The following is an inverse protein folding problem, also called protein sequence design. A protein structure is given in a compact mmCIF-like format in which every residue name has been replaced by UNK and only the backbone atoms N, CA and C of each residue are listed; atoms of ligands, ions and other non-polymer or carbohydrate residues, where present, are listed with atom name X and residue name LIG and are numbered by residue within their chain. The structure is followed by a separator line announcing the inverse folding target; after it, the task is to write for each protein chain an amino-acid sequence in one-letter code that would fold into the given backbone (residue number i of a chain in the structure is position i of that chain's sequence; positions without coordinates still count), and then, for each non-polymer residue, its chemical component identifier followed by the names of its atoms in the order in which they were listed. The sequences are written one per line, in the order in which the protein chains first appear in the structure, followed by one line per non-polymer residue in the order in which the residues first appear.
data_IF_013253558020
#
_entry.id   IF_013253558020
#
_cell.length_a   1.000
_cell.length_b   1.000
_cell.length_c   1.000
_cell.angle_alpha   90.00
_cell.angle_beta   90.00
_cell.angle_gamma   90.00
#
_symmetry.space_group_name_H-M   'P 1'
#
loop_
_entity.id
_entity.type
_entity.pdbx_description
1 polymer ?
#
# COMPACT_ATOMS: atom_id res chain seq x y z
N UNK A 1 -3.79 -6.61 20.77
CA UNK A 1 -5.54 -6.77 20.96
C UNK A 1 -6.35 -5.59 20.25
N UNK A 2 -6.59 -4.66 20.41
CA UNK A 2 -6.76 -3.55 19.63
C UNK A 2 -6.97 -3.50 18.09
N UNK A 3 -6.13 -3.15 17.40
CA UNK A 3 -5.94 -3.48 15.92
C UNK A 3 -6.84 -5.09 15.52
N UNK A 4 -6.77 -6.13 16.04
CA UNK A 4 -7.86 -7.04 15.47
C UNK A 4 -9.14 -6.90 15.64
N UNK A 5 -9.29 -6.58 17.07
CA UNK A 5 -11.25 -6.12 17.17
C UNK A 5 -11.54 -5.37 16.16
N UNK A 6 -10.80 -4.21 15.81
CA UNK A 6 -10.96 -2.81 15.26
C UNK A 6 -10.87 -3.63 13.79
N UNK A 7 -10.26 -4.20 13.54
CA UNK A 7 -10.36 -5.38 12.02
C UNK A 7 -11.29 -5.85 11.59
N UNK A 8 -11.87 -6.24 12.63
CA UNK A 8 -12.88 -7.41 12.50
C UNK A 8 -14.16 -6.92 12.52
N UNK A 9 -14.38 -5.93 13.33
CA UNK A 9 -15.69 -5.38 13.86
C UNK A 9 -16.07 -4.27 12.19
N UNK A 10 -14.73 -3.56 12.05
CA UNK A 10 -15.48 -2.63 10.73
C UNK A 10 -15.28 -3.73 9.78
N UNK A 11 -13.83 -4.54 9.72
CA UNK A 11 -13.89 -5.80 8.42
C UNK A 11 -15.42 -6.15 7.97
N UNK A 12 -16.17 -6.61 9.16
CA UNK A 12 -17.29 -7.15 9.07
C UNK A 12 -18.06 -6.15 8.02
N UNK A 13 -18.31 -4.84 8.34
CA UNK A 13 -18.99 -3.75 7.79
C UNK A 13 -18.84 -3.40 6.59
N UNK A 14 -17.95 -3.18 6.19
CA UNK A 14 -17.48 -3.07 4.98
C UNK A 14 -17.53 -4.11 4.16
N UNK A 15 -17.10 -5.20 4.58
CA UNK A 15 -17.40 -6.43 3.69
C UNK A 15 -19.11 -6.77 3.11
N UNK A 16 -19.43 -6.46 4.17
CA UNK A 16 -21.50 -5.72 3.50
C UNK A 16 -21.78 -5.37 2.75
N UNK A 17 -21.47 -3.86 3.45
CA UNK A 17 -21.81 -2.63 2.86
C UNK A 17 -21.52 -2.44 1.21
N UNK A 18 -20.12 -2.27 1.03
CA UNK A 18 -19.54 -2.28 0.29
C UNK A 18 -19.24 -3.07 -1.34
N UNK A 19 -19.86 -4.69 -0.74
CA UNK A 19 -19.65 -5.74 -1.23
C UNK A 19 -17.99 -6.45 -1.65
N UNK A 20 -17.31 -6.48 -0.49
CA UNK A 20 -16.11 -7.09 -1.03
C UNK A 20 -16.05 -7.91 -1.63
N UNK A 21 -15.40 -8.31 -3.16
CA UNK A 21 -15.00 -9.42 -3.86
C UNK A 21 -13.20 -9.23 -3.92
N UNK A 22 -12.67 -10.23 -3.21
CA UNK A 22 -11.01 -10.65 -2.79
C UNK A 22 -10.87 -11.92 -3.76
N UNK A 23 -9.60 -11.12 -5.21
CA UNK A 23 -9.41 -11.93 -6.06
C UNK A 23 -7.51 -12.24 -5.70
N UNK A 24 -7.01 -13.45 -6.11
CA UNK A 24 -5.79 -13.36 -6.01
C UNK A 24 -5.19 -13.39 -4.36
N UNK A 25 -6.38 -14.20 -3.29
CA UNK A 25 -5.88 -14.05 -1.93
C UNK A 25 -4.11 -14.62 -2.24
N UNK A 26 -4.53 -16.21 -2.97
CA UNK A 26 -3.22 -16.76 -3.06
C UNK A 26 -2.08 -16.14 -3.05
N UNK A 27 -1.84 -15.17 -3.66
CA UNK A 27 -0.81 -14.23 -4.18
C UNK A 27 -0.18 -13.94 -2.76
N UNK A 28 -0.85 -13.52 -1.66
CA UNK A 28 -0.41 -12.77 -0.35
C UNK A 28 0.81 -13.83 0.40
N UNK A 29 1.96 -13.34 0.57
CA UNK A 29 2.61 -14.03 0.92
C UNK A 29 2.61 -15.02 2.52
N UNK A 30 2.18 -16.59 2.71
CA UNK A 30 2.02 -16.80 4.03
C UNK A 30 2.81 -16.72 5.12
N UNK A 31 4.19 -16.69 4.63
CA UNK A 31 5.88 -16.13 5.64
C UNK A 31 5.41 -14.83 6.20
N UNK A 32 5.28 -14.86 7.36
CA UNK A 32 5.32 -13.81 8.58
C UNK A 32 6.45 -12.60 8.53
N UNK A 33 6.97 -12.47 7.11
CA UNK A 33 8.23 -11.75 6.79
C UNK A 33 7.55 -10.12 5.83
N UNK A 34 8.78 -9.78 6.04
CA UNK A 34 8.31 -8.24 5.77
C UNK A 34 8.04 -8.09 4.11
N UNK A 35 6.80 -7.10 3.93
CA UNK A 35 6.21 -7.12 2.88
C UNK A 35 5.48 -5.59 2.69
N UNK A 36 6.15 -5.59 1.70
CA UNK A 36 4.81 -3.57 1.10
C UNK A 36 3.80 -3.95 0.48
N UNK A 37 3.00 -3.74 0.84
CA UNK A 37 1.39 -3.46 0.20
C UNK A 37 1.33 -2.66 -0.65
N UNK A 38 1.12 -2.35 -2.21
CA UNK A 38 1.53 -1.30 -2.95
C UNK A 38 0.23 -1.37 -3.86
N UNK A 39 -0.63 -0.10 -3.28
CA UNK A 39 -2.03 0.02 -4.44
C UNK A 39 -2.34 1.02 -5.31
N UNK A 40 -2.88 1.03 -5.39
CA UNK A 40 -3.82 2.62 -5.95
C UNK A 40 -4.57 3.15 -4.86
N UNK A 41 -4.73 4.45 -5.36
CA UNK A 41 -5.25 5.43 -4.27
C UNK A 41 -6.59 5.94 -4.85
N UNK A 42 -7.91 5.64 -4.22
CA UNK A 42 -9.20 6.56 -4.92
C UNK A 42 -9.75 6.91 -3.77
N UNK A 43 -9.98 6.49 -2.72
CA UNK A 43 -10.24 7.12 -1.70
C UNK A 43 -9.96 6.30 -0.40
N UNK A 44 -10.47 7.88 1.02
CA UNK A 44 -9.80 7.22 1.78
C UNK A 44 -10.23 5.85 2.88
N UNK A 45 -11.31 5.17 1.84
CA UNK A 45 -11.70 3.81 2.84
C UNK A 45 -10.71 2.83 2.37
N UNK A 46 -9.38 3.11 1.20
CA UNK A 46 -8.54 2.41 0.42
C UNK A 46 -7.90 1.38 2.03
N UNK A 47 -6.98 2.12 2.90
CA UNK A 47 -6.44 1.41 3.78
C UNK A 47 -7.07 1.12 4.48
N UNK A 48 -8.69 1.67 4.65
CA UNK A 48 -9.21 0.42 6.06
C UNK A 48 -9.65 -0.71 5.28
N UNK A 49 -10.40 -0.51 3.82
CA UNK A 49 -10.87 -1.79 3.37
C UNK A 49 -9.90 -2.94 3.09
N UNK A 50 -8.45 -2.83 3.16
CA UNK A 50 -7.40 -3.32 2.55
C UNK A 50 -6.56 -3.89 4.24
N UNK A 51 -6.56 -3.11 5.47
CA UNK A 51 -6.37 -3.47 6.59
C UNK A 51 -7.71 -4.65 6.96
N UNK A 52 -8.61 -4.15 6.52
CA UNK A 52 -10.08 -4.92 6.94
C UNK A 52 -9.80 -6.64 6.57
N UNK A 53 -9.02 -6.71 5.68
CA UNK A 53 -9.21 -8.12 4.81
C UNK A 53 -7.64 -9.01 4.63
N UNK A 54 -6.82 -7.75 4.84
CA UNK A 54 -5.67 -8.18 4.90
C UNK A 54 -5.39 -9.10 6.30
N UNK A 55 -4.27 -10.31 6.26
CA UNK A 55 -4.44 -11.16 7.39
C UNK A 55 -3.30 -10.53 8.22
N UNK A 56 -2.69 -9.88 7.84
CA UNK A 56 -1.43 -9.29 9.13
C UNK A 56 -1.56 -7.64 9.41
N UNK A 57 -1.25 -6.92 9.83
CA UNK A 57 -0.92 -5.59 10.57
C UNK A 57 -0.75 -4.67 8.94
N UNK A 58 -1.20 -3.44 8.80
CA UNK A 58 -0.56 -2.79 7.66
C UNK A 58 -0.59 -1.60 8.08
N UNK A 59 1.37 -0.86 8.28
CA UNK A 59 1.23 0.40 8.55
C UNK A 59 1.22 0.91 8.01
N UNK A 60 0.28 1.98 7.84
CA UNK A 60 0.14 2.77 6.74
C UNK A 60 1.09 4.46 6.69
N UNK A 61 1.25 4.70 5.45
CA UNK A 61 1.65 5.88 5.45
C UNK A 61 0.68 7.42 5.22
N UNK A 62 0.42 8.02 6.04
CA UNK A 62 -0.60 8.69 5.99
C UNK A 62 -0.28 10.32 6.17
N UNK A 63 -0.81 11.12 5.45
CA UNK A 63 -1.04 12.30 5.65
C UNK A 63 -0.81 13.37 6.94
N UNK A 64 0.39 13.68 7.50
CA UNK A 64 0.76 14.41 8.61
C UNK A 64 -0.07 15.32 9.20
N UNK A 65 -1.02 16.09 8.34
CA UNK A 65 -2.10 17.04 9.18
C UNK A 65 -3.46 15.75 9.60
N UNK A 66 -3.57 14.87 9.49
CA UNK A 66 -4.25 13.87 10.12
C UNK A 66 -4.15 13.32 11.40
N UNK A 67 -2.86 13.62 12.11
CA UNK A 67 -2.14 13.38 13.28
C UNK A 67 -2.30 14.47 14.17
N UNK A 68 -2.69 15.46 13.48
CA UNK A 68 -3.23 17.30 14.15
C UNK A 68 -4.06 17.09 15.23
N UNK A 69 -5.13 16.03 14.72
CA UNK A 69 -6.59 16.17 15.66
C UNK A 69 -6.19 14.87 16.38
N UNK A 70 -6.58 15.55 17.72
CA UNK A 70 -5.83 14.29 18.43
C UNK A 70 -7.08 13.03 19.10
N UNK A 71 -7.92 12.72 18.54
CA UNK A 71 -9.27 11.56 18.34
C UNK A 71 -8.28 10.91 17.61
N UNK A 72 -8.61 11.42 16.22
CA UNK A 72 -8.21 10.83 15.10
C UNK A 72 -6.42 10.17 14.56
N UNK A 73 -5.76 11.31 15.21
CA UNK A 73 -4.26 10.71 15.73
C UNK A 73 -3.78 9.72 16.18
N UNK A 74 -4.79 9.74 17.29
CA UNK A 74 -4.86 8.83 18.39
C UNK A 74 -5.52 7.20 18.23
N UNK A 75 -6.10 7.30 17.04
CA UNK A 75 -6.60 6.22 16.81
C UNK A 75 -5.77 5.64 15.56
N UNK A 76 -5.53 6.35 14.72
CA UNK A 76 -4.13 6.04 13.72
C UNK A 76 -3.04 5.54 13.91
N UNK A 77 -2.51 6.17 15.04
CA UNK A 77 -1.33 5.51 15.64
C UNK A 77 -1.45 4.50 15.95
N UNK A 78 -2.56 4.07 16.94
CA UNK A 78 -3.20 2.79 17.25
C UNK A 78 -3.51 1.77 16.56
N UNK A 79 -3.64 2.27 14.84
CA UNK A 79 -3.67 1.21 13.61
C UNK A 79 -2.88 1.11 13.22
N UNK A 80 -1.39 1.31 13.99
CA UNK A 80 -0.53 1.81 12.74
C UNK A 80 0.07 2.39 12.06
N UNK A 81 -0.97 3.15 11.82
CA UNK A 81 -0.46 4.43 10.99
C UNK A 81 0.55 5.30 11.22
N UNK A 82 1.61 6.35 10.37
CA UNK A 82 2.61 6.63 10.89
C UNK A 82 2.87 8.10 9.98
N UNK A 83 2.89 9.32 10.21
CA UNK A 83 2.31 11.03 9.57
C UNK A 83 3.60 10.44 8.49
N UNK A 84 3.50 11.39 7.10
CA UNK A 84 4.72 11.25 5.93
C UNK A 84 4.15 12.97 5.53
N UNK A 85 4.50 13.47 5.80
CA UNK A 85 4.64 14.98 4.90
C UNK A 85 5.22 14.95 3.41
N UNK A 86 4.06 14.95 2.58
CA UNK A 86 3.80 14.78 1.32
C UNK A 86 4.54 16.03 0.37
N UNK A 87 4.46 17.04 1.38
CA UNK A 87 5.12 17.98 0.23
C UNK A 87 6.51 18.43 0.21
N UNK A 88 7.10 17.58 1.17
CA UNK A 88 8.70 17.45 1.49
C UNK A 88 9.35 16.20 0.93
N UNK A 89 10.56 16.14 1.09
CA UNK A 89 11.59 14.84 1.39
C UNK A 89 11.81 14.53 2.84
N UNK A 90 10.15 13.61 2.88
CA UNK A 90 10.29 13.55 4.50
C UNK A 90 11.16 12.17 4.87
N UNK A 91 12.20 12.30 5.01
CA UNK A 91 13.68 11.46 5.74
C UNK A 91 13.03 10.51 6.76
N UNK A 92 12.32 10.96 7.58
CA UNK A 92 11.80 10.45 9.29
C UNK A 92 10.97 9.81 8.54
N UNK A 93 10.00 9.59 7.70
CA UNK A 93 8.93 9.03 7.06
C UNK A 93 9.69 7.81 6.47
N UNK A 94 10.32 7.61 6.03
CA UNK A 94 11.24 6.90 5.07
C UNK A 94 12.19 5.98 6.33
N UNK A 95 12.50 6.52 7.33
CA UNK A 95 13.39 5.93 8.02
C UNK A 95 12.65 5.00 9.25
N UNK A 96 10.93 5.56 9.44
CA UNK A 96 10.21 4.95 9.87
C UNK A 96 9.78 3.70 9.19
N UNK A 97 9.27 3.92 7.91
CA UNK A 97 9.18 3.00 6.89
C UNK A 97 10.05 1.52 7.08
N UNK A 98 11.61 2.20 6.96
CA UNK A 98 12.63 1.05 7.23
C UNK A 98 12.71 0.58 8.47
N UNK A 99 12.15 1.00 9.60
CA UNK A 99 12.25 0.47 10.68
C UNK A 99 10.85 -0.57 11.01
N UNK A 100 9.84 -0.43 10.29
CA UNK A 100 8.67 -1.32 10.20
C UNK A 100 9.25 -2.68 9.57
N UNK A 101 9.50 -2.29 8.41
CA UNK A 101 10.01 -3.45 7.58
C UNK A 101 11.31 -4.38 8.17
N UNK A 102 12.39 -3.89 8.58
CA UNK A 102 13.18 -4.60 9.28
C UNK A 102 12.64 -5.57 11.01
N UNK A 103 11.56 -5.01 10.62
CA UNK A 103 10.87 -5.49 12.25
C UNK A 103 9.99 -6.31 11.82
N UNK A 104 9.93 -6.95 10.10
CA UNK A 104 9.17 -7.96 9.67
C UNK A 104 7.96 -7.37 9.56
N UNK A 105 7.58 -6.39 9.56
CA UNK A 105 5.85 -6.07 9.62
C UNK A 105 5.49 -5.20 7.98
N UNK A 106 4.16 -5.27 7.92
CA UNK A 106 3.90 -4.92 6.61
C UNK A 106 3.58 -3.67 6.67
N UNK A 107 4.31 -3.02 5.17
CA UNK A 107 4.18 -1.42 4.87
C UNK A 107 3.18 -1.30 3.95
N UNK A 108 2.24 -0.12 4.12
CA UNK A 108 1.32 0.04 2.76
C UNK A 108 1.43 1.30 2.81
N UNK A 109 1.79 1.43 0.99
CA UNK A 109 2.21 2.72 0.63
C UNK A 109 0.77 2.82 -0.83
N UNK A 110 1.01 3.81 -1.17
CA UNK A 110 -0.04 4.31 -2.47
C UNK A 110 1.30 5.36 -2.73
N UNK A 111 1.57 4.81 -3.83
CA UNK A 111 2.72 5.73 -4.68
C UNK A 111 1.89 6.99 -5.40
N UNK A 112 1.11 6.57 -5.13
CA UNK A 112 -0.01 8.33 -6.35
C UNK A 112 0.48 9.12 -5.38
N UNK A 113 0.60 9.52 -4.09
CA UNK A 113 0.78 10.16 -2.78
C UNK A 113 -0.26 11.13 -2.62
N UNK A 114 -1.68 11.26 -3.40
CA UNK A 114 -2.72 11.56 -3.60
C UNK A 114 -3.34 10.43 -3.63
N UNK A 115 -5.22 10.87 -4.14
CA UNK A 115 -5.97 10.23 -4.73
C UNK A 115 -6.32 10.42 -6.44
N UNK A 116 -5.97 9.86 -6.82
CA UNK A 116 -6.52 10.04 -8.41
C UNK A 116 -8.02 9.15 -8.83
N UNK A 117 -7.98 9.88 -10.27
CA UNK A 117 -9.41 9.25 -11.06
C UNK A 117 -8.85 8.49 -12.03
N UNK A 118 -7.21 8.95 -12.55
CA UNK A 118 -6.73 8.67 -13.79
C UNK A 118 -4.72 7.93 -13.16
N UNK A 119 -4.21 7.00 -13.31
CA UNK A 119 -2.96 7.35 -13.28
C UNK A 119 -2.49 7.92 -14.17
N UNK A 120 -1.06 8.39 -13.71
CA UNK A 120 -0.39 9.42 -14.18
C UNK A 120 1.49 8.85 -14.25
N UNK A 121 2.00 7.49 -14.63
CA UNK A 121 3.06 6.44 -14.55
C UNK A 121 4.16 8.02 -14.25
N UNK A 122 3.93 9.30 -14.77
CA UNK A 122 5.24 10.03 -14.64
C UNK A 122 5.45 10.51 -13.54
N UNK A 123 4.13 10.73 -12.49
CA UNK A 123 4.60 11.18 -11.25
C UNK A 123 4.46 9.81 -10.31
N UNK A 124 4.79 8.78 -10.47
CA UNK A 124 5.26 7.58 -9.39
C UNK A 124 6.77 8.17 -9.31
N UNK A 125 7.00 8.08 -7.90
CA UNK A 125 8.63 8.46 -7.63
C UNK A 125 9.14 7.49 -7.27
N UNK A 126 10.61 7.16 -6.96
CA UNK A 126 11.22 5.87 -6.63
C UNK A 126 11.34 5.51 -5.53
N UNK A 127 10.42 5.92 -4.37
CA UNK A 127 9.60 6.14 -2.89
C UNK A 127 9.62 4.22 -2.66
N UNK A 128 8.90 3.79 -3.22
CA UNK A 128 8.65 2.11 -3.29
C UNK A 128 9.69 1.35 -3.31
N UNK A 129 10.25 1.46 -4.51
CA UNK A 129 11.42 0.86 -4.92
C UNK A 129 12.80 0.75 -4.05
N UNK A 130 13.00 2.28 -3.56
CA UNK A 130 14.12 2.13 -2.89
C UNK A 130 13.76 1.66 -1.66
N UNK A 131 12.29 1.70 -1.00
CA UNK A 131 12.53 1.33 0.58
C UNK A 131 12.26 -0.30 0.31
N UNK A 132 11.48 -0.72 -0.87
CA UNK A 132 12.03 -2.14 -1.05
C UNK A 132 13.23 -3.12 -1.00
N UNK A 133 14.30 -2.06 -1.86
CA UNK A 133 15.62 -2.69 -2.55
C UNK A 133 16.30 -2.31 -0.87
N UNK A 134 15.98 -1.36 -0.11
CA UNK A 134 16.67 -1.36 1.37
C UNK A 134 16.96 -2.10 2.13
N UNK A 135 15.24 -2.63 2.44
CA UNK A 135 14.96 -3.72 2.99
C UNK A 135 14.71 -5.29 2.73
N UNK A 136 15.15 -5.36 1.67
CA UNK A 136 15.10 -6.53 0.68
C UNK A 136 13.79 -7.03 0.58
N UNK A 137 12.72 -6.04 1.11
CA UNK A 137 11.25 -6.31 0.75
C UNK A 137 10.41 -7.29 -0.10
N UNK A 138 9.93 -8.00 -0.57
CA UNK A 138 8.34 -8.14 -1.73
C UNK A 138 7.73 -7.18 -1.38
N UNK A 139 7.10 -6.74 -2.44
CA UNK A 139 6.03 -5.76 -3.10
C UNK A 139 5.16 -6.19 -3.53
N UNK A 140 4.09 -6.89 -2.77
CA UNK A 140 2.61 -6.97 -3.25
C UNK A 140 2.00 -6.28 -3.71
N UNK A 141 1.45 -6.00 -5.42
CA UNK A 141 0.56 -4.80 -6.05
C UNK A 141 -0.48 -5.42 -5.90
N UNK A 142 -1.68 -4.58 -5.43
CA UNK A 142 -2.74 -4.35 -5.42
C UNK A 142 -3.53 -3.50 -6.09
N UNK A 143 -4.47 -4.17 -6.36
CA UNK A 143 -5.64 -2.77 -7.28
C UNK A 143 -7.15 -3.35 -6.63
N UNK A 144 -7.72 -1.94 -6.13
CA UNK A 144 -8.61 -1.33 -5.76
C UNK A 144 -9.62 -1.27 -6.85
N UNK A 145 -11.19 -1.84 -7.14
CA UNK A 145 -11.86 -1.24 -8.08
C UNK A 145 -13.00 -1.01 -7.59
N UNK A 146 -13.64 -0.55 -7.87
CA UNK A 146 -14.86 0.86 -7.26
C UNK A 146 -14.87 2.02 -6.65
N UNK A 147 -16.39 2.77 -6.58
CA UNK A 147 -16.27 3.67 -6.02
C UNK A 147 -16.65 3.81 -4.48
N UNK A 148 -17.18 2.57 -3.65
CA UNK A 148 -17.51 2.21 -2.37
C UNK A 148 -18.76 2.70 -2.26
N UNK A 149 -19.69 2.72 -3.48
CA UNK A 149 -21.00 3.09 -3.42
C UNK A 149 -21.76 2.30 -2.37
N UNK A 150 -22.63 2.62 -1.58
CA UNK A 150 -23.33 1.40 -0.48
C UNK A 150 -23.93 0.49 -1.26
N UNK A 151 -23.79 -1.16 -1.49
CA UNK A 151 -24.16 -2.25 -1.76
C UNK A 151 -23.98 -2.67 -3.03
N UNK A 152 -23.06 -1.64 -3.76
CA UNK A 152 -22.35 -2.10 -5.41
C UNK A 152 -21.02 -2.86 -4.73
N UNK A 153 -20.51 -3.90 -5.68
CA UNK A 153 -19.38 -3.90 -5.80
C UNK A 153 -17.86 -3.75 -5.78
N UNK A 154 -17.55 -3.96 -5.55
CA UNK A 154 -16.08 -3.42 -4.94
C UNK A 154 -15.00 -4.24 -5.36
N UNK A 155 -13.78 -5.10 -5.91
CA UNK A 155 -13.14 -6.13 -6.31
C UNK A 155 -11.48 -5.56 -5.60
N UNK A 156 -11.00 -6.17 -5.15
CA UNK A 156 -9.70 -6.20 -4.63
C UNK A 156 -8.99 -7.34 -4.99
N UNK A 157 -7.66 -7.11 -6.31
CA UNK A 157 -6.87 -7.80 -6.48
C UNK A 157 -5.49 -7.89 -6.27
N UNK A 158 -5.19 -8.99 -5.30
CA UNK A 158 -3.96 -9.16 -5.16
C UNK A 158 -3.46 -10.03 -6.07
N UNK A 159 -1.90 -8.89 -6.64
CA UNK A 159 -1.50 -9.44 -8.24
C UNK A 159 0.10 -10.21 -7.44
N UNK A 160 0.51 -11.02 -8.13
CA UNK A 160 1.88 -11.66 -7.89
C UNK A 160 3.32 -10.65 -6.94
N UNK A 161 3.55 -11.16 -6.21
CA UNK A 161 4.78 -10.08 -5.68
C UNK A 161 6.28 -9.84 -6.62
N UNK A 162 6.41 -9.22 -6.30
CA UNK A 162 7.50 -8.29 -7.08
C UNK A 162 8.79 -8.19 -6.26
N UNK A 163 9.94 -9.18 -6.33
CA UNK A 163 11.07 -8.71 -5.63
C UNK A 163 12.11 -7.77 -6.62
N UNK A 164 12.66 -7.20 -5.45
CA UNK A 164 13.76 -6.18 -6.49
C UNK A 164 15.04 -6.45 -5.74
N UNK A 165 16.25 -6.38 -6.85
CA UNK A 165 17.17 -7.29 -6.66
C UNK A 165 18.19 -5.86 -6.07
N UNK A 166 18.60 -6.78 -4.65
CA UNK A 166 19.22 -6.06 -3.65
C UNK A 166 20.85 -5.55 -4.07
N UNK A 167 21.38 -6.98 -4.46
CA UNK A 167 22.42 -6.71 -4.62
C UNK A 167 23.24 -5.61 -6.13
N UNK A 168 22.15 -5.18 -7.04
CA UNK A 168 22.43 -3.84 -8.19
C UNK A 168 22.24 -2.77 -7.40
N UNK A 169 23.16 -1.95 -7.79
CA UNK A 169 23.26 -0.21 -7.47
C UNK A 169 22.60 0.27 -8.75
N UNK A 170 21.06 0.49 -8.37
CA UNK A 170 20.09 1.24 -9.51
C UNK A 170 20.48 2.68 -9.29
N UNK A 171 20.29 3.29 -10.22
CA UNK A 171 20.72 5.01 -10.31
C UNK A 171 18.92 5.13 -9.51
N UNK A 172 18.87 6.63 -9.73
CA UNK A 172 17.19 7.29 -9.12
C UNK A 172 16.33 7.15 -9.96
N UNK A 173 16.49 7.25 -11.49
CA UNK A 173 15.75 6.83 -12.75
C UNK A 173 15.81 5.33 -12.60
N UNK A 174 16.42 4.36 -12.51
CA UNK A 174 15.67 3.21 -12.86
C UNK A 174 15.40 2.95 -11.30
N UNK A 175 15.58 3.24 -10.00
CA UNK A 175 14.41 3.29 -9.59
C UNK A 175 12.97 3.55 -9.24
N UNK A 176 12.75 4.57 -10.50
CA UNK A 176 11.61 5.45 -10.94
C UNK A 176 10.89 4.37 -11.57
N UNK A 177 11.81 3.79 -12.53
CA UNK A 177 11.03 3.13 -13.62
C UNK A 177 10.82 1.96 -12.77
N UNK A 178 11.29 1.28 -11.98
CA UNK A 178 11.10 -0.14 -11.14
C UNK A 178 9.56 0.37 -10.45
N UNK A 179 9.54 1.36 -9.75
CA UNK A 179 8.39 2.20 -9.31
C UNK A 179 6.50 2.22 -10.04
N UNK A 180 7.40 2.65 -11.29
CA UNK A 180 6.08 2.94 -11.95
C UNK A 180 5.79 1.51 -12.85
N UNK A 181 7.13 0.28 -12.96
CA UNK A 181 6.25 -1.04 -12.98
C UNK A 181 5.43 -1.57 -12.29
N UNK A 182 5.69 -1.30 -11.18
CA UNK A 182 5.32 -1.82 -9.92
C UNK A 182 3.84 -1.06 -10.48
N UNK A 183 3.65 -0.14 -10.25
CA UNK A 183 2.13 0.43 -10.60
C UNK A 183 1.53 -0.01 -11.94
N UNK A 184 2.60 -0.65 -12.73
CA UNK A 184 1.49 -0.99 -13.92
C UNK A 184 0.91 -2.49 -13.50
N UNK A 185 1.83 -3.08 -12.89
CA UNK A 185 1.46 -4.00 -12.08
C UNK A 185 0.13 -4.45 -11.44
N UNK A 186 0.32 -3.32 -10.56
CA UNK A 186 -1.45 -2.67 -9.61
C UNK A 186 -2.57 -2.47 -10.84
N UNK A 187 -2.46 -2.05 -11.82
CA UNK A 187 -3.11 -1.81 -12.99
C UNK A 187 -3.53 -3.07 -14.18
N UNK A 188 -2.77 -4.03 -14.08
CA UNK A 188 -2.73 -4.91 -14.93
C UNK A 188 -2.37 -4.58 -16.43
N UNK A 189 -1.78 -3.69 -16.21
CA UNK A 189 -1.16 -3.15 -17.81
C UNK A 189 0.28 -3.67 -18.21
N UNK A 190 0.55 -4.59 -17.48
CA UNK A 190 2.14 -5.33 -17.26
C UNK A 190 1.95 -6.33 -18.86
N UNK A 191 0.85 -6.57 -19.99
CA UNK A 191 1.27 -7.26 -20.64
C UNK A 191 1.54 -6.50 -21.56
N UNK A 192 1.03 -4.97 -21.67
CA UNK A 192 1.84 -4.25 -22.78
C UNK A 192 3.11 -4.05 -22.90
N UNK A 193 3.97 -4.24 -22.03
CA UNK A 193 5.51 -3.92 -21.56
C UNK A 193 6.29 -5.16 -22.43
N UNK A 194 5.79 -6.56 -22.69
CA UNK A 194 6.69 -7.37 -23.10
C UNK A 194 6.99 -7.43 -24.09
N UNK A 195 6.04 -6.53 -25.09
CA UNK A 195 5.95 -5.91 -26.42
C UNK A 195 6.33 -5.00 -27.29
N UNK A 196 7.33 -4.42 -25.88
CA UNK A 196 8.22 -3.41 -26.52
C UNK A 196 9.29 -3.47 -26.18
#
# INVERSE_FOLDING_TARGET
MFYKFVQVFIGFFVKIIYRIEVLGIENIPLEDKRLIVCGNHKSNLDPVTLSAIFPRQIHWMAKKELFQYKILGGFLNKMGAFPVDRNNNDLKAVKTALKILKNENVLGIFPEATRVSEIDYTRIKSGVALIAQKTNSEVLPVFIEGDYKPFRKNRIYFRKPVKINKEIKYSNEELENISQDIMRRVYGDEIKWKLL
#
